data_IF_887878964226
#
_entry.id   IF_887878964226
#
_cell.length_a   1.000
_cell.length_b   1.000
_cell.length_c   1.000
_cell.angle_alpha   90.00
_cell.angle_beta   90.00
_cell.angle_gamma   90.00
#
_symmetry.space_group_name_H-M   'P 1'
#
loop_
_entity.id
_entity.type
_entity.pdbx_description
1 polymer ?
#
# COMPACT_ATOMS: atom_id res chain seq x y z
N UNK A 1 17.15 -17.53 3.15
CA UNK A 1 15.88 -17.84 2.87
C UNK A 1 15.88 -17.45 1.05
N UNK A 2 14.50 -18.09 0.46
CA UNK A 2 13.61 -18.02 -0.52
C UNK A 2 12.90 -17.36 -0.83
N UNK A 3 12.50 -16.52 -2.07
CA UNK A 3 11.23 -16.20 -2.41
C UNK A 3 10.82 -16.52 -3.66
N UNK A 4 9.68 -16.77 -4.40
CA UNK A 4 9.32 -17.10 -5.22
C UNK A 4 7.55 -17.09 -5.64
N UNK A 5 7.06 -16.38 -6.39
CA UNK A 5 5.93 -15.84 -6.92
C UNK A 5 5.85 -15.41 -8.47
N UNK A 6 4.55 -16.00 -8.80
CA UNK A 6 3.78 -16.18 -10.04
C UNK A 6 2.48 -14.99 -10.36
N UNK A 7 2.41 -14.18 -10.66
CA UNK A 7 1.34 -13.74 -11.42
C UNK A 7 1.26 -13.92 -12.95
N UNK A 8 -0.21 -14.52 -12.98
CA UNK A 8 -0.65 -14.57 -14.75
C UNK A 8 -1.94 -13.82 -14.96
N UNK A 9 -2.62 -13.92 -13.69
CA UNK A 9 -4.28 -12.98 -14.02
C UNK A 9 -4.18 -11.60 -13.88
N UNK A 10 -4.60 -10.86 -15.37
CA UNK A 10 -3.99 -9.66 -15.96
C UNK A 10 -4.68 -8.45 -14.99
N UNK A 11 -5.83 -8.94 -14.26
CA UNK A 11 -6.22 -7.96 -13.06
C UNK A 11 -5.63 -7.75 -11.92
N UNK A 12 -5.22 -8.88 -11.65
CA UNK A 12 -4.25 -9.07 -9.89
C UNK A 12 -2.54 -8.20 -10.54
N UNK A 13 -2.32 -8.49 -11.60
CA UNK A 13 -1.26 -7.51 -12.50
C UNK A 13 -1.48 -6.37 -12.60
N UNK A 14 -2.41 -5.97 -13.14
CA UNK A 14 -2.63 -4.37 -12.61
C UNK A 14 -3.23 -3.99 -11.78
N UNK A 15 -3.43 -4.51 -10.53
CA UNK A 15 -3.84 -4.36 -9.38
C UNK A 15 -2.23 -4.02 -8.55
N UNK A 16 -1.47 -4.95 -8.67
CA UNK A 16 -0.50 -4.99 -8.00
C UNK A 16 0.79 -4.34 -8.89
N UNK A 17 0.36 -3.48 -9.93
CA UNK A 17 1.02 -2.06 -10.66
C UNK A 17 0.57 -1.18 -9.59
N UNK A 18 -1.07 -0.68 -10.04
CA UNK A 18 -1.35 0.54 -9.13
C UNK A 18 -1.24 0.13 -8.02
N UNK A 19 -1.01 -0.86 -6.77
CA UNK A 19 -0.89 -0.53 -5.50
C UNK A 19 0.84 -0.01 -5.44
N UNK A 20 1.67 -0.56 -6.39
CA UNK A 20 3.46 -0.24 -6.36
C UNK A 20 3.27 1.67 -6.73
N UNK A 21 2.53 2.30 -7.80
CA UNK A 21 2.15 3.78 -8.15
C UNK A 21 2.05 4.41 -6.98
N UNK A 22 1.06 3.93 -6.09
CA UNK A 22 0.37 4.72 -5.35
C UNK A 22 1.31 4.84 -3.76
N UNK A 23 2.04 3.30 -3.85
CA UNK A 23 3.36 3.71 -2.64
C UNK A 23 3.91 4.45 -2.67
N UNK A 24 4.60 4.79 -4.11
CA UNK A 24 5.62 5.93 -4.70
C UNK A 24 5.10 7.06 -4.51
N UNK A 25 3.90 7.05 -3.98
CA UNK A 25 3.77 8.80 -3.62
C UNK A 25 3.50 9.04 -2.31
N UNK A 26 3.94 8.05 -1.32
CA UNK A 26 4.11 8.29 0.04
C UNK A 26 5.52 8.16 0.53
N UNK A 27 6.08 7.63 0.33
CA UNK A 27 7.11 7.85 0.53
C UNK A 27 8.67 6.70 -0.59
N UNK A 28 9.48 6.98 -0.74
CA UNK A 28 10.80 7.01 -1.50
C UNK A 28 10.86 5.04 -1.36
N UNK A 29 10.79 4.46 -0.09
CA UNK A 29 11.54 3.39 0.34
C UNK A 29 10.37 2.76 0.88
N UNK A 30 10.08 1.53 1.27
CA UNK A 30 9.01 0.99 1.77
C UNK A 30 9.59 -0.49 2.66
N UNK A 31 9.12 -0.82 3.38
CA UNK A 31 9.38 -2.60 4.06
C UNK A 31 8.32 -3.44 3.29
N UNK A 32 8.44 -4.62 2.39
CA UNK A 32 7.89 -5.62 2.09
C UNK A 32 8.10 -6.80 3.48
N UNK A 33 7.15 -7.19 3.51
CA UNK A 33 7.20 -8.19 4.51
C UNK A 33 6.44 -9.36 4.10
N UNK A 34 6.70 -10.68 3.53
CA UNK A 34 6.62 -12.11 2.97
C UNK A 34 6.57 -12.49 4.02
N UNK A 35 4.76 -13.24 3.91
CA UNK A 35 4.39 -14.48 4.81
C UNK A 35 4.16 -15.68 3.98
N UNK A 36 3.77 -16.67 4.78
CA UNK A 36 3.13 -18.06 3.60
C UNK A 36 1.56 -17.62 3.47
N UNK A 37 0.75 -16.29 4.04
CA UNK A 37 -0.64 -16.20 3.33
C UNK A 37 -0.75 -14.82 3.00
N UNK A 38 0.26 -14.02 3.60
CA UNK A 38 -0.30 -11.97 2.88
C UNK A 38 1.37 -12.14 2.70
N UNK A 39 1.34 -10.86 1.59
CA UNK A 39 2.33 -9.93 1.42
C UNK A 39 2.22 -8.43 1.68
N UNK A 40 3.46 -7.93 2.34
CA UNK A 40 2.58 -6.45 3.02
C UNK A 40 3.48 -5.28 2.44
N UNK A 41 2.89 -4.59 2.31
CA UNK A 41 3.88 -3.33 1.92
C UNK A 41 3.78 -2.10 3.43
N UNK A 42 4.53 -1.98 4.27
CA UNK A 42 4.97 -0.97 5.26
C UNK A 42 5.30 0.36 5.03
N UNK A 43 4.90 1.23 5.42
CA UNK A 43 5.75 2.87 5.27
C UNK A 43 5.22 3.19 6.64
N UNK A 44 6.57 3.43 7.06
CA UNK A 44 6.31 4.46 9.05
C UNK A 44 7.09 5.79 9.14
N UNK A 45 6.53 6.38 9.57
CA UNK A 45 6.53 8.15 9.76
C UNK A 45 7.66 8.19 10.63
N UNK A 46 8.44 8.60 10.41
CA UNK A 46 9.66 8.49 11.52
C UNK A 46 9.80 9.72 12.57
N UNK A 47 9.32 10.63 11.86
CA UNK A 47 8.54 12.28 12.87
C UNK A 47 7.44 11.68 13.85
N UNK A 48 7.00 11.30 14.12
CA UNK A 48 5.41 11.64 14.78
C UNK A 48 5.46 10.43 16.14
N UNK A 49 6.21 10.01 16.55
CA UNK A 49 5.62 9.54 17.85
C UNK A 49 5.95 8.28 17.56
N UNK A 50 5.27 7.27 18.54
CA UNK A 50 5.73 5.49 18.53
C UNK A 50 5.39 5.16 17.28
N UNK A 51 6.20 4.50 16.41
CA UNK A 51 6.00 4.08 14.63
C UNK A 51 4.54 3.74 14.57
N UNK A 52 3.91 4.54 14.42
CA UNK A 52 2.60 3.81 13.56
C UNK A 52 2.69 3.72 12.20
N UNK A 53 2.40 2.76 11.65
CA UNK A 53 2.62 2.88 9.79
C UNK A 53 1.66 4.10 9.06
N UNK A 54 2.22 5.02 8.39
CA UNK A 54 1.45 5.80 7.79
C UNK A 54 0.42 5.22 6.51
N UNK A 55 1.37 3.73 5.98
CA UNK A 55 1.07 3.07 5.06
C UNK A 55 0.76 1.62 5.65
N UNK A 56 -0.28 1.00 5.98
CA UNK A 56 -0.50 -0.28 5.79
C UNK A 56 -0.87 -1.21 4.92
N UNK A 57 -0.10 -1.78 3.78
CA UNK A 57 -0.97 -2.46 2.60
C UNK A 57 -0.78 -3.98 2.81
N UNK A 58 -2.22 -4.33 2.74
CA UNK A 58 -1.91 -6.26 2.94
C UNK A 58 -2.26 -7.05 1.07
N UNK A 59 -1.49 -7.89 0.86
CA UNK A 59 -2.20 -8.35 -0.15
C UNK A 59 -2.32 -9.89 0.38
N UNK A 60 -3.46 -10.72 -0.03
CA UNK A 60 -3.76 -12.08 0.16
C UNK A 60 -3.21 -12.77 -0.74
N UNK A 61 -2.52 -13.93 -0.09
CA UNK A 61 -1.67 -14.54 -1.41
C UNK A 61 -2.77 -15.37 -2.60
N UNK A 62 -3.97 -16.29 -1.63
CA UNK A 62 -4.88 -16.70 -2.58
C UNK A 62 -5.62 -15.72 -3.51
N UNK A 63 -5.22 -14.29 -3.42
CA UNK A 63 -5.58 -13.74 -4.38
C UNK A 63 -5.12 -13.06 -5.64
N UNK A 64 -3.65 -12.91 -5.74
CA UNK A 64 -2.73 -12.37 -6.47
C UNK A 64 -2.00 -13.53 -7.37
N UNK A 65 -1.56 -14.35 -6.21
CA UNK A 65 -0.43 -15.27 -7.13
C UNK A 65 -1.04 -16.98 -7.01
N UNK A 66 -0.62 -17.34 -8.24
CA UNK A 66 -0.61 -18.55 -8.62
C UNK A 66 0.08 -19.96 -8.77
N UNK A 67 1.50 -19.06 -8.29
CA UNK A 67 2.48 -19.84 -7.76
C UNK A 67 2.91 -19.43 -6.88
N UNK A 68 2.97 -19.38 -5.59
CA UNK A 68 3.80 -18.60 -4.34
C UNK A 68 5.02 -19.79 -3.46
N UNK A 69 6.21 -19.64 -2.85
CA UNK A 69 6.92 -20.31 -2.23
C UNK A 69 7.84 -19.12 -1.71
N UNK A 70 7.74 -19.31 -0.28
CA UNK A 70 8.30 -18.55 0.76
C UNK A 70 9.16 -19.58 1.48
N UNK A 71 10.92 -19.65 2.09
CA UNK A 71 11.56 -20.05 2.52
C UNK A 71 12.10 -19.00 3.65
N UNK A 72 12.02 -18.59 4.81
CA UNK A 72 12.03 -17.36 5.81
C UNK A 72 13.73 -17.53 6.29
N UNK A 73 13.67 -17.43 7.46
CA UNK A 73 15.22 -17.70 8.02
C UNK A 73 14.89 -19.00 8.94
N UNK A 74 13.92 -19.09 9.26
CA UNK A 74 13.79 -20.74 10.31
C UNK A 74 12.24 -21.13 10.25
N UNK A 75 11.54 -22.67 10.47
CA UNK A 75 10.69 -23.15 10.67
C UNK A 75 9.84 -22.07 11.12
N UNK A 76 10.18 -21.90 12.51
CA UNK A 76 9.36 -20.71 13.79
C UNK A 76 9.35 -19.34 12.71
N UNK A 77 10.17 -19.15 12.42
CA UNK A 77 9.94 -17.66 11.85
C UNK A 77 9.93 -17.56 10.09
N UNK A 78 9.11 -18.15 9.37
CA UNK A 78 8.94 -18.76 8.15
C UNK A 78 8.46 -17.20 7.26
N UNK A 79 9.34 -16.03 7.51
CA UNK A 79 8.83 -14.80 7.23
C UNK A 79 10.00 -13.76 6.49
N UNK A 80 9.88 -12.64 5.61
CA UNK A 80 11.30 -12.40 5.03
C UNK A 80 10.67 -10.62 5.13
N UNK A 81 11.97 -9.86 5.44
CA UNK A 81 11.54 -8.63 5.43
C UNK A 81 12.35 -7.96 4.86
N UNK A 82 12.25 -7.07 3.63
CA UNK A 82 12.77 -6.57 2.70
C UNK A 82 12.82 -4.94 2.47
N UNK A 83 13.30 -3.97 2.89
CA UNK A 83 13.50 -2.69 2.61
C UNK A 83 13.61 -2.78 0.73
N UNK A 84 13.08 -1.79 0.06
CA UNK A 84 13.11 -1.52 -1.36
C UNK A 84 12.37 -0.10 -1.13
N UNK A 85 13.05 0.44 -2.82
CA UNK A 85 12.52 1.32 -3.00
C UNK A 85 11.35 1.30 -4.04
N UNK A 86 10.20 2.17 -3.83
CA UNK A 86 8.81 2.11 -4.23
C UNK A 86 9.18 2.87 -5.35
N UNK A 87 10.12 3.44 -5.61
CA UNK A 87 10.22 4.52 -6.73
C UNK A 87 10.37 3.50 -8.11
N UNK A 88 12.03 2.96 -7.73
CA UNK A 88 12.22 1.32 -8.48
C UNK A 88 11.03 0.85 -9.01
N UNK A 89 10.47 -0.06 -7.71
CA UNK A 89 8.87 -0.91 -7.86
C UNK A 89 8.25 -0.62 -8.92
N UNK A 90 7.39 0.76 -8.70
CA UNK A 90 6.57 1.14 -9.65
C UNK A 90 7.46 1.67 -11.21
N UNK A 91 8.20 1.76 -11.06
CA UNK A 91 9.27 1.93 -12.45
C UNK A 91 9.26 0.75 -13.28
N UNK A 92 10.16 -0.30 -12.35
CA UNK A 92 10.00 -1.42 -12.81
C UNK A 92 8.31 -1.93 -13.74
N UNK A 93 7.34 -2.01 -12.62
CA UNK A 93 6.11 -2.88 -13.37
C UNK A 93 5.12 -1.80 -14.15
N UNK A 94 6.10 -0.61 -14.52
CA UNK A 94 5.01 0.60 -15.36
C UNK A 94 5.06 -0.14 -16.70
N UNK A 95 5.73 -1.08 -17.27
CA UNK A 95 5.34 -2.16 -18.46
C UNK A 95 4.22 -3.14 -18.37
N UNK A 96 3.62 -3.41 -17.56
CA UNK A 96 2.12 -4.14 -16.83
C UNK A 96 1.45 -3.34 -17.20
N UNK A 97 1.17 -1.73 -17.74
CA UNK A 97 0.38 -0.83 -18.34
C UNK A 97 0.05 -1.94 -20.29
N UNK A 98 1.25 -2.68 -20.47
CA UNK A 98 1.05 -3.18 -21.75
C UNK A 98 -0.08 -4.95 -21.71
N UNK A 99 -0.25 -5.88 -22.53
CA UNK A 99 -0.39 -6.88 -22.56
C UNK A 99 0.67 -7.40 -21.78
N UNK A 100 0.46 -8.09 -20.90
CA UNK A 100 1.70 -9.01 -20.18
C UNK A 100 1.47 -10.80 -19.53
N UNK A 101 1.44 -11.72 -20.22
CA UNK A 101 1.47 -13.00 -19.77
C UNK A 101 1.23 -13.30 -18.73
N UNK A 102 2.47 -12.86 -17.93
CA UNK A 102 3.41 -12.97 -16.22
C UNK A 102 4.25 -12.44 -16.17
N UNK A 103 3.71 -12.30 -14.14
CA UNK A 103 4.76 -11.24 -13.67
C UNK A 103 5.12 -12.15 -12.39
N UNK A 104 6.49 -12.92 -12.52
CA UNK A 104 7.42 -13.24 -12.20
C UNK A 104 7.79 -12.58 -10.94
N UNK A 105 8.27 -13.06 -9.42
CA UNK A 105 8.90 -12.31 -8.54
C UNK A 105 10.18 -13.45 -7.69
N UNK A 106 10.87 -12.74 -7.77
CA UNK A 106 11.99 -13.93 -6.97
C UNK A 106 12.77 -12.85 -6.10
N UNK A 107 13.10 -13.64 -5.08
CA UNK A 107 14.60 -12.88 -4.42
C UNK A 107 15.29 -14.01 -5.21
N UNK A 108 16.79 -12.96 -5.46
CA UNK A 108 17.81 -13.29 -6.02
C UNK A 108 19.18 -12.65 -5.36
N UNK A 109 20.18 -13.30 -5.22
CA UNK A 109 21.72 -12.92 -4.88
C UNK A 109 22.61 -12.71 -6.11
N UNK A 110 22.59 -11.24 -6.94
CA UNK A 110 23.68 -11.02 -7.39
C UNK A 110 24.61 -10.64 -6.69
N UNK A 111 25.20 -9.47 -7.38
CA UNK A 111 26.09 -9.28 -6.71
C UNK A 111 25.63 -8.41 -4.89
N UNK A 112 24.55 -8.13 -5.49
CA UNK A 112 23.78 -7.77 -3.90
C UNK A 112 22.08 -8.60 -3.80
N UNK A 113 21.28 -8.67 -2.43
CA UNK A 113 20.41 -9.08 -2.70
C UNK A 113 19.37 -8.47 -3.73
N UNK A 114 18.42 -8.94 -4.09
CA UNK A 114 18.02 -8.21 -5.57
C UNK A 114 16.33 -8.92 -5.44
N UNK A 115 14.91 -8.05 -5.42
CA UNK A 115 13.99 -8.44 -6.07
C UNK A 115 14.10 -8.43 -7.52
N UNK A 116 13.86 -9.35 -8.32
CA UNK A 116 14.27 -9.77 -9.42
C UNK A 116 12.44 -9.77 -9.97
N UNK A 117 12.10 -8.98 -10.83
CA UNK A 117 10.72 -9.18 -11.36
C UNK A 117 11.12 -9.49 -13.15
N UNK A 118 10.83 -10.66 -13.49
CA UNK A 118 10.77 -11.18 -14.59
C UNK A 118 9.14 -11.30 -15.50
N UNK A 119 9.08 -10.25 -16.19
CA UNK A 119 7.74 -10.41 -16.74
C UNK A 119 7.36 -10.73 -18.39
N UNK A 120 6.70 -11.53 -18.98
CA UNK A 120 6.63 -12.19 -20.12
C UNK A 120 5.69 -11.00 -20.93
N UNK A 121 6.13 -10.53 -21.76
CA UNK A 121 4.82 -9.88 -22.76
C UNK A 121 4.33 -10.57 -23.86
N UNK A 122 3.22 -10.39 -24.12
CA UNK A 122 2.21 -10.64 -24.95
C UNK A 122 2.99 -10.19 -26.16
N UNK A 123 3.48 -10.53 -26.89
CA UNK A 123 3.78 -9.92 -28.69
C UNK A 123 3.55 -11.06 -29.72
N UNK A 124 3.46 -10.32 -30.97
CA UNK A 124 2.79 -11.18 -32.07
C UNK A 124 3.39 -12.08 -32.73
N UNK A 125 3.29 -12.73 -33.62
CA UNK A 125 3.38 -14.30 -34.36
C UNK A 125 4.61 -14.72 -34.32
N UNK A 126 5.82 -14.11 -33.91
CA UNK A 126 6.88 -15.08 -33.42
C UNK A 126 8.10 -15.58 -32.40
N UNK A 127 7.73 -13.89 -31.33
CA UNK A 127 8.24 -14.54 -29.91
C UNK A 127 7.89 -13.91 -29.00
N UNK A 128 7.82 -14.08 -27.60
CA UNK A 128 7.32 -13.87 -26.51
C UNK A 128 8.65 -12.77 -25.88
N UNK A 129 8.47 -11.57 -25.36
CA UNK A 129 9.43 -10.49 -25.41
C UNK A 129 9.65 -10.54 -23.84
N UNK A 130 11.27 -10.67 -23.17
CA UNK A 130 10.75 -10.98 -21.91
C UNK A 130 11.65 -9.91 -21.18
N UNK A 131 11.22 -8.90 -20.39
CA UNK A 131 11.51 -7.82 -19.61
C UNK A 131 12.13 -8.47 -17.79
N UNK A 132 12.88 -8.43 -17.90
CA UNK A 132 13.72 -8.35 -16.27
C UNK A 132 14.08 -7.38 -15.48
N UNK A 133 13.54 -6.62 -14.89
CA UNK A 133 13.73 -5.84 -13.59
C UNK A 133 14.82 -6.43 -12.45
N UNK A 134 15.73 -5.85 -12.43
CA UNK A 134 16.55 -6.26 -10.64
C UNK A 134 16.43 -5.03 -9.66
N UNK A 135 15.43 -5.06 -8.60
CA UNK A 135 15.92 -3.79 -7.81
C UNK A 135 16.14 -4.25 -6.41
N UNK A 136 17.27 -3.38 -6.23
CA UNK A 136 18.19 -3.66 -4.82
C UNK A 136 17.34 -3.71 -4.14
N UNK A 137 17.53 -5.04 -2.84
CA UNK A 137 16.74 -5.04 -1.65
C UNK A 137 17.54 -4.95 -0.08
N UNK A 138 17.40 -4.54 0.91
CA UNK A 138 18.40 -4.60 2.19
C UNK A 138 17.29 -5.75 2.63
N UNK A 139 17.81 -6.59 3.92
CA UNK A 139 17.64 -7.38 4.17
C UNK A 139 17.61 -6.90 5.46
N UNK A 140 15.99 -7.08 6.43
CA UNK A 140 15.80 -6.31 7.52
C UNK A 140 16.21 -7.75 8.55
N UNK A 141 17.23 -7.55 9.38
CA UNK A 141 17.19 -8.54 10.86
C UNK A 141 16.50 -8.80 11.91
N UNK A 142 16.57 -9.84 12.19
CA UNK A 142 15.23 -10.25 12.93
C UNK A 142 15.43 -9.13 14.56
N UNK A 143 15.82 -8.30 15.01
CA UNK A 143 16.17 -7.43 15.97
C UNK A 143 15.05 -6.73 15.72
N UNK A 144 14.57 -5.76 14.36
CA UNK A 144 13.64 -4.82 14.17
C UNK A 144 12.63 -5.52 13.82
N UNK A 145 12.20 -6.86 13.65
CA UNK A 145 10.71 -7.20 13.09
C UNK A 145 9.75 -6.27 13.58
N UNK A 146 10.17 -6.61 15.01
CA UNK A 146 8.66 -5.69 16.37
C UNK A 146 8.79 -4.30 15.96
N UNK A 147 8.79 -3.54 15.04
CA UNK A 147 9.14 -2.36 15.17
C UNK A 147 7.82 -2.22 13.48
N UNK A 148 7.68 -3.61 12.75
CA UNK A 148 6.51 -3.46 11.47
C UNK A 148 5.53 -4.78 12.28
N UNK A 149 5.19 -4.93 13.20
CA UNK A 149 3.96 -5.36 13.79
C UNK A 149 2.85 -4.36 13.28
N UNK A 150 1.47 -5.37 13.09
CA UNK A 150 0.42 -4.61 12.90
C UNK A 150 0.05 -3.46 14.22
N UNK A 151 -0.22 -2.14 13.78
CA UNK A 151 -0.88 -1.37 14.66
C UNK A 151 -1.93 -1.68 15.26
N UNK A 152 -1.72 -2.03 16.77
CA UNK A 152 -3.61 -2.21 17.68
C UNK A 152 -3.70 -0.61 17.31
N UNK A 153 -5.17 -0.32 17.16
CA UNK A 153 -6.03 0.13 16.82
C UNK A 153 -6.91 0.44 18.52
N UNK A 154 -6.75 1.45 19.24
CA UNK A 154 -7.96 1.70 19.88
C UNK A 154 -9.51 1.88 19.70
N UNK A 155 -10.55 1.65 20.34
CA UNK A 155 -12.08 2.04 20.25
C UNK A 155 -11.94 3.79 19.43
N UNK A 156 -12.73 3.50 18.20
CA UNK A 156 -13.21 4.88 18.02
C UNK A 156 -13.86 5.36 17.73
N UNK A 157 -14.26 6.61 18.46
CA UNK A 157 -15.11 7.72 18.77
C UNK A 157 -16.57 7.87 17.95
N UNK A 158 -15.78 7.73 16.74
CA UNK A 158 -16.69 7.91 15.08
C UNK A 158 -16.04 7.11 14.20
N UNK A 159 -17.05 6.29 13.37
CA UNK A 159 -16.69 5.88 12.44
C UNK A 159 -18.03 5.93 11.60
N UNK A 160 -17.63 6.51 10.22
CA UNK A 160 -18.38 7.19 9.17
C UNK A 160 -18.05 6.36 7.80
N UNK A 161 -19.04 6.19 6.71
CA UNK A 161 -18.78 6.37 5.44
C UNK A 161 -17.72 6.96 4.50
N UNK A 162 -17.00 6.78 4.31
CA UNK A 162 -16.04 7.45 3.73
C UNK A 162 -16.99 8.49 1.93
N UNK A 163 -17.16 9.70 1.94
CA UNK A 163 -17.36 10.06 0.96
C UNK A 163 -16.57 10.20 -0.06
N UNK A 164 -17.02 9.71 -1.60
CA UNK A 164 -16.05 9.87 -2.67
C UNK A 164 -14.82 10.52 -2.57
N UNK A 165 -13.73 9.59 -2.76
CA UNK A 165 -12.39 9.95 -2.84
C UNK A 165 -11.97 10.47 -3.69
N UNK A 166 -12.68 10.73 -5.04
CA UNK A 166 -12.37 11.81 -6.06
C UNK A 166 -12.68 13.15 -5.76
N UNK A 167 -14.07 13.46 -5.02
CA UNK A 167 -14.70 14.28 -4.53
C UNK A 167 -13.73 15.38 -3.36
N UNK A 168 -13.27 14.51 -2.64
CA UNK A 168 -12.56 14.85 -1.73
C UNK A 168 -10.95 15.40 -1.98
N UNK A 169 -10.57 15.04 -2.72
CA UNK A 169 -9.29 14.94 -3.39
C UNK A 169 -9.15 16.06 -3.92
N UNK A 170 -10.50 16.64 -4.59
CA UNK A 170 -10.81 18.04 -6.17
C UNK A 170 -10.82 18.94 -4.76
N UNK A 171 -11.22 18.96 -3.34
CA UNK A 171 -11.38 19.82 -2.79
C UNK A 171 -10.17 20.25 -1.93
N UNK A 172 -9.61 18.74 -1.20
CA UNK A 172 -8.53 18.86 -0.54
C UNK A 172 -7.67 19.73 -1.07
N UNK A 173 -7.33 19.46 -2.31
CA UNK A 173 -6.15 20.26 -3.57
C UNK A 173 -6.64 21.65 -3.67
N UNK A 174 -7.30 21.84 -3.91
CA UNK A 174 -8.18 23.99 -3.84
C UNK A 174 -7.80 24.31 -2.23
N UNK A 175 -7.77 23.36 -1.06
CA UNK A 175 -7.81 23.90 -0.16
C UNK A 175 -6.24 23.96 0.01
N UNK A 176 -5.26 23.15 -0.05
CA UNK A 176 -3.82 22.76 0.00
C UNK A 176 -3.11 24.29 -0.03
N UNK A 177 -3.79 24.56 -1.23
CA UNK A 177 -3.11 25.94 -1.66
C UNK A 177 -3.50 27.38 -0.57
N UNK A 178 -4.34 27.44 -0.01
CA UNK A 178 -5.03 28.54 0.99
C UNK A 178 -4.38 28.41 2.06
N UNK A 179 -4.19 26.79 2.90
CA UNK A 179 -3.67 26.22 3.70
C UNK A 179 -2.85 25.26 4.36
N UNK A 180 -1.98 25.24 5.05
CA UNK A 180 -1.00 23.83 5.40
C UNK A 180 -2.00 22.63 6.08
N UNK A 181 -2.81 23.41 7.22
CA UNK A 181 -3.47 22.67 8.10
C UNK A 181 -4.95 22.72 7.39
N UNK A 182 -5.74 21.12 7.82
CA UNK A 182 -7.45 20.92 7.54
C UNK A 182 -7.88 20.46 8.78
N UNK A 183 -8.72 20.77 9.36
CA UNK A 183 -9.57 20.26 10.25
C UNK A 183 -10.90 19.11 9.45
N UNK A 184 -10.78 18.16 10.35
CA UNK A 184 -11.44 17.12 9.74
C UNK A 184 -12.50 16.80 10.82
N UNK A 185 -13.64 17.32 10.68
CA UNK A 185 -14.82 16.68 11.53
C UNK A 185 -15.83 16.12 11.23
N UNK A 186 -16.28 14.79 12.05
CA UNK A 186 -17.72 14.32 11.79
C UNK A 186 -18.61 14.19 12.38
N UNK A 187 -19.75 13.97 12.64
CA UNK A 187 -20.54 13.78 13.49
C UNK A 187 -21.55 12.32 13.25
N UNK A 188 -22.50 12.25 14.92
CA UNK A 188 -23.49 11.63 14.63
C UNK A 188 -24.03 11.54 13.67
N UNK A 189 -24.94 12.62 12.43
CA UNK A 189 -25.99 12.86 12.17
C UNK A 189 -25.31 12.35 10.36
N UNK A 190 -23.97 11.81 10.22
CA UNK A 190 -23.74 10.82 8.96
C UNK A 190 -23.04 12.58 8.52
N UNK A 191 -22.36 13.47 9.02
CA UNK A 191 -21.92 14.71 8.33
C UNK A 191 -20.31 14.95 8.56
N UNK A 192 -19.49 14.58 7.47
CA UNK A 192 -18.25 14.84 7.09
C UNK A 192 -17.81 16.34 6.91
N UNK A 193 -17.27 16.98 7.43
CA UNK A 193 -16.64 18.58 7.38
C UNK A 193 -15.32 18.64 7.45
N UNK A 194 -14.80 18.87 6.09
CA UNK A 194 -13.58 19.87 6.20
C UNK A 194 -13.38 21.06 5.90
N UNK A 195 -12.66 21.74 6.58
CA UNK A 195 -12.93 22.96 7.10
C UNK A 195 -11.19 23.36 7.39
N UNK A 196 -11.29 24.52 6.35
CA UNK A 196 -9.57 25.74 6.65
C UNK A 196 -9.52 26.59 6.95
N UNK A 197 -9.17 27.50 7.75
CA UNK A 197 -9.05 29.10 8.75
C UNK A 197 -8.17 29.37 7.96
N UNK A 198 -7.95 31.10 7.57
CA UNK A 198 -6.61 31.59 7.49
C UNK A 198 -7.20 32.75 7.76
N UNK A 199 -6.38 33.77 8.23
CA UNK A 199 -6.56 35.00 8.43
C UNK A 199 -7.28 36.25 7.86
N UNK A 200 -8.17 35.70 6.66
CA UNK A 200 -8.66 36.27 6.06
C UNK A 200 -10.33 35.37 4.95
N UNK A 201 -10.10 34.50 4.98
CA UNK A 201 -11.37 33.24 4.44
C UNK A 201 -11.11 32.16 5.57
N UNK A 202 -12.46 31.48 5.84
CA UNK A 202 -12.76 30.10 6.13
C UNK A 202 -13.69 29.80 5.32
N UNK A 203 -12.78 28.57 4.43
CA UNK A 203 -13.68 28.05 3.85
C UNK A 203 -13.64 26.43 4.15
N UNK A 204 -15.53 25.62 3.96
CA UNK A 204 -15.40 24.65 4.95
C UNK A 204 -16.76 23.86 3.57
N UNK A 205 -16.43 22.40 3.71
CA UNK A 205 -16.73 21.32 2.85
C UNK A 205 -17.50 20.29 3.31
N UNK A 206 -18.84 20.27 2.93
CA UNK A 206 -19.77 18.92 4.01
C UNK A 206 -20.19 18.64 3.12
N UNK A 207 -20.10 17.14 3.77
CA UNK A 207 -20.49 15.71 3.37
C UNK A 207 -21.83 15.51 4.06
N UNK A 208 -22.71 15.67 3.81
CA UNK A 208 -24.06 15.12 4.24
C UNK A 208 -24.37 13.95 3.84
N UNK A 209 -25.21 13.40 4.92
CA UNK A 209 -25.96 11.97 4.56
C UNK A 209 -25.19 10.53 4.20
N UNK A 210 -23.98 10.39 4.93
CA UNK A 210 -23.19 9.54 5.33
C UNK A 210 -23.78 8.57 6.53
N UNK A 211 -23.00 7.05 6.06
CA UNK A 211 -23.82 6.00 6.90
C UNK A 211 -23.07 6.30 8.29
N UNK A 212 -23.30 5.98 9.41
CA UNK A 212 -22.67 5.93 10.48
C UNK A 212 -22.62 4.59 11.08
N UNK A 213 -21.57 3.82 10.87
CA UNK A 213 -21.24 2.86 11.72
C UNK A 213 -21.43 2.32 13.37
N UNK A 214 -20.68 3.48 13.79
CA UNK A 214 -20.36 3.63 15.44
C UNK A 214 -20.32 4.97 15.86
N UNK A 215 -20.53 5.04 16.69
CA UNK A 215 -20.86 6.51 17.68
C UNK A 215 -20.74 6.66 19.34
N UNK A 216 -19.33 6.66 20.06
CA UNK A 216 -19.46 6.63 21.31
C UNK A 216 -20.08 7.04 21.89
N UNK A 217 -21.21 6.63 22.70
CA UNK A 217 -22.30 7.23 23.39
C UNK A 217 -23.67 6.16 23.09
N UNK A 218 -23.77 5.24 22.24
CA UNK A 218 -25.02 4.62 21.80
C UNK A 218 -24.56 3.37 20.38
N UNK A 219 -24.55 2.57 21.17
CA UNK A 219 -25.02 1.27 19.96
C UNK A 219 -25.95 1.59 19.34
N UNK A 220 -26.31 2.48 17.95
CA UNK A 220 -27.70 2.82 17.44
C UNK A 220 -26.84 0.96 16.75
N UNK A 221 -28.22 0.31 17.32
CA UNK A 221 -28.43 -0.70 17.26
C UNK A 221 -29.07 -0.92 15.61
N UNK A 222 -28.42 -1.49 14.22
CA UNK A 222 -29.36 -1.51 13.23
C UNK A 222 -30.30 -2.49 13.52
#
# INVERSE_FOLDING_TARGET
MKFRALITEPAAMKDFMNISVSLAKFSKDCVMRITTRKVYFIISEEEMGPRKPLVWCELPVGFYFNEYNVVGVSDQHNEIYLELSTTLLSRSLSILKQDCKSLKIKLTNKDSPCLTLDMELVSGEIASRQCVHDIPVEVIGRKHWSEYEEPKFNDFHVTIEMPSLKSIKNIVERMKNMSHSIIVSANKNGRLSLQIETNIVTLSAHFPNLSVESFTGKNLLI
#
